data_IF_355863089942
#
_entry.id   IF_355863089942
#
_cell.length_a   1.000
_cell.length_b   1.000
_cell.length_c   1.000
_cell.angle_alpha   90.00
_cell.angle_beta   90.00
_cell.angle_gamma   90.00
#
_symmetry.space_group_name_H-M   'P 1'
#
loop_
_entity.id
_entity.type
_entity.pdbx_description
1 polymer ?
#
# COMPACT_ATOMS: atom_id res chain seq x y z
N UNK A 1 20.59 19.94 -0.88
CA UNK A 1 19.30 20.37 0.15
C UNK A 1 18.27 19.57 0.41
N UNK A 2 18.69 18.31 -0.26
CA UNK A 2 17.61 17.19 -0.36
C UNK A 2 16.25 17.83 -0.79
N UNK A 3 16.04 18.71 -1.56
CA UNK A 3 14.99 18.94 -2.08
C UNK A 3 15.37 18.58 -3.28
N UNK A 4 13.07 17.85 -3.31
CA UNK A 4 12.82 16.94 -5.05
C UNK A 4 13.25 17.47 -6.50
N UNK A 5 14.12 16.53 -7.09
CA UNK A 5 14.21 17.48 -8.53
C UNK A 5 13.50 16.92 -9.60
N UNK A 6 13.37 15.53 -9.72
CA UNK A 6 12.91 14.62 -11.07
C UNK A 6 12.16 13.64 -10.10
N UNK A 7 11.22 13.21 -10.72
CA UNK A 7 10.26 11.77 -10.62
C UNK A 7 11.54 10.92 -11.07
N UNK A 8 10.37 9.26 -10.07
CA UNK A 8 11.65 8.17 -11.29
C UNK A 8 11.10 7.72 -12.28
N UNK A 9 12.47 7.35 -12.65
CA UNK A 9 12.65 6.43 -14.15
C UNK A 9 11.36 5.75 -14.83
N UNK A 10 10.90 5.84 -16.26
CA UNK A 10 10.31 4.57 -16.38
C UNK A 10 10.20 2.91 -15.99
N UNK A 11 9.49 2.60 -15.39
CA UNK A 11 10.03 1.05 -15.24
C UNK A 11 10.41 0.22 -13.84
N UNK A 12 10.56 1.62 -13.10
CA UNK A 12 10.57 1.48 -11.65
C UNK A 12 10.04 1.96 -10.61
N UNK A 13 9.52 1.71 -9.56
CA UNK A 13 8.56 2.52 -8.02
C UNK A 13 9.13 3.49 -7.93
N UNK A 14 8.61 4.45 -7.60
CA UNK A 14 8.84 5.89 -7.33
C UNK A 14 10.07 5.53 -6.39
N UNK A 15 9.48 4.98 -4.98
CA UNK A 15 10.49 4.77 -4.00
C UNK A 15 10.61 3.25 -3.14
N UNK A 16 11.42 2.58 -2.96
CA UNK A 16 12.00 1.45 -2.14
C UNK A 16 12.15 1.40 -0.97
N UNK A 17 11.18 0.69 0.04
CA UNK A 17 11.72 0.84 1.41
C UNK A 17 11.95 -0.77 2.06
N UNK A 18 13.53 -0.98 2.36
CA UNK A 18 13.69 -2.30 2.75
C UNK A 18 13.78 -2.06 4.04
N UNK A 19 12.73 -3.49 4.91
CA UNK A 19 12.67 -3.87 5.82
C UNK A 19 13.35 -5.24 6.35
N UNK A 20 13.40 -5.71 7.68
CA UNK A 20 14.03 -6.86 7.91
C UNK A 20 13.14 -7.91 7.68
N UNK A 21 11.90 -8.33 7.11
CA UNK A 21 11.30 -8.85 7.09
C UNK A 21 10.62 -9.34 5.55
N UNK A 22 10.32 -7.83 5.24
CA UNK A 22 9.45 -7.46 3.78
C UNK A 22 10.08 -5.86 3.52
N UNK A 23 9.49 -6.48 2.18
CA UNK A 23 9.63 -4.93 1.33
C UNK A 23 8.53 -4.23 0.91
N UNK A 24 8.40 -2.50 0.97
CA UNK A 24 7.68 -1.84 0.86
C UNK A 24 8.20 -1.23 -0.61
N UNK A 25 7.13 -1.12 -1.44
CA UNK A 25 7.64 -0.59 -2.91
C UNK A 25 6.34 0.44 -2.81
N UNK A 26 6.64 2.07 -3.18
CA UNK A 26 5.89 3.07 -2.82
C UNK A 26 5.45 3.32 -4.43
N UNK A 27 3.88 3.52 -4.46
CA UNK A 27 3.80 4.18 -6.05
C UNK A 27 2.31 5.46 -5.38
N UNK A 28 3.21 6.32 -6.45
CA UNK A 28 2.17 7.50 -5.79
C UNK A 28 1.46 8.37 -7.07
N UNK A 29 0.11 8.92 -6.52
CA UNK A 29 -0.05 9.28 -7.91
C UNK A 29 -1.38 10.63 -7.03
N UNK A 30 -1.45 11.61 -7.82
CA UNK A 30 -2.35 12.58 -7.47
C UNK A 30 -3.60 12.61 -8.70
N UNK A 31 -3.37 11.95 -9.61
CA UNK A 31 -4.98 11.08 -10.15
C UNK A 31 -6.07 10.61 -9.14
N UNK A 32 -7.45 10.49 -9.31
CA UNK A 32 -8.58 10.51 -8.77
C UNK A 32 -9.62 10.35 -9.67
N UNK A 33 -9.53 10.31 -11.05
CA UNK A 33 -10.42 9.96 -11.77
C UNK A 33 -9.81 8.51 -12.60
N UNK A 34 -10.68 8.49 -13.73
CA UNK A 34 -10.53 7.43 -15.02
C UNK A 34 -8.80 7.55 -15.32
N UNK A 35 -8.33 8.32 -15.48
CA UNK A 35 -7.25 8.77 -15.62
C UNK A 35 -5.90 8.06 -14.28
N UNK A 36 -6.54 7.86 -13.60
CA UNK A 36 -5.58 7.43 -12.62
C UNK A 36 -5.79 5.94 -12.79
N UNK A 37 -6.61 4.98 -12.81
CA UNK A 37 -7.03 3.56 -13.51
C UNK A 37 -5.72 3.39 -14.94
N UNK A 38 -6.56 4.59 -15.76
CA UNK A 38 -5.27 4.05 -16.90
C UNK A 38 -4.26 4.38 -16.84
N UNK A 39 -3.36 5.26 -16.12
CA UNK A 39 -2.21 5.05 -16.02
C UNK A 39 -1.17 4.67 -14.97
N UNK A 40 -2.26 4.10 -13.85
CA UNK A 40 -1.74 3.52 -12.66
C UNK A 40 -2.41 2.10 -12.72
N UNK A 41 -3.20 1.80 -13.18
CA UNK A 41 -3.77 0.52 -13.12
C UNK A 41 -2.46 -0.71 -13.36
N UNK A 42 -1.96 -0.47 -14.84
CA UNK A 42 -1.20 -1.81 -14.79
C UNK A 42 0.15 -1.54 -14.80
N UNK A 43 0.67 -0.13 -14.87
CA UNK A 43 1.86 0.17 -14.49
C UNK A 43 2.19 -0.22 -13.08
N UNK A 44 1.38 -0.38 -12.25
CA UNK A 44 2.15 -0.59 -10.57
C UNK A 44 1.75 -2.23 -10.40
N UNK A 45 0.67 -2.83 -10.93
CA UNK A 45 0.86 -4.16 -10.91
C UNK A 45 1.81 -4.88 -11.64
N UNK A 46 2.38 -4.28 -13.02
CA UNK A 46 3.87 -4.62 -13.33
C UNK A 46 5.38 -4.29 -12.59
N UNK A 47 5.28 -3.12 -12.09
CA UNK A 47 6.43 -2.48 -11.01
C UNK A 47 6.72 -3.94 -10.40
N UNK A 48 6.06 -3.91 -9.02
CA UNK A 48 5.80 -4.85 -8.44
C UNK A 48 6.11 -6.13 -8.81
N UNK A 49 5.30 -6.90 -10.08
CA UNK A 49 5.54 -8.26 -10.14
C UNK A 49 7.14 -8.05 -10.68
N UNK A 50 7.87 -7.10 -11.85
CA UNK A 50 9.10 -6.93 -11.89
C UNK A 50 10.01 -6.92 -10.63
N UNK A 51 9.47 -6.16 -10.01
CA UNK A 51 10.86 -6.09 -8.77
C UNK A 51 10.73 -7.44 -7.95
N UNK A 52 9.19 -8.21 -7.88
CA UNK A 52 9.30 -9.26 -6.84
C UNK A 52 10.31 -10.23 -7.58
N UNK A 53 10.74 -10.06 -9.30
CA UNK A 53 10.99 -11.25 -10.21
C UNK A 53 12.84 -11.03 -10.14
N UNK A 54 13.03 -9.82 -9.95
CA UNK A 54 14.47 -9.42 -9.79
C UNK A 54 15.04 -9.35 -8.14
N UNK A 55 14.05 -9.40 -7.40
CA UNK A 55 14.25 -9.66 -5.70
C UNK A 55 13.91 -10.56 -5.13
N UNK A 56 14.15 -12.48 -5.42
CA UNK A 56 13.91 -12.88 -4.71
C UNK A 56 14.11 -13.45 -2.97
N UNK A 57 13.09 -13.37 -2.36
CA UNK A 57 13.73 -14.20 -1.10
C UNK A 57 12.64 -13.09 -0.01
N UNK A 58 12.22 -11.98 -0.33
CA UNK A 58 11.29 -11.02 0.88
C UNK A 58 9.87 -10.90 0.07
N UNK A 59 9.03 -11.06 0.81
CA UNK A 59 7.55 -10.84 0.36
C UNK A 59 7.66 -9.07 -0.19
N UNK A 60 7.35 -8.70 -1.02
CA UNK A 60 7.27 -7.08 -1.12
C UNK A 60 5.46 -6.95 -1.40
N UNK A 61 5.29 -5.82 -0.89
CA UNK A 61 4.16 -5.08 -0.70
C UNK A 61 3.91 -3.47 -1.56
N UNK A 62 3.20 -3.99 -2.35
CA UNK A 62 3.26 -2.19 -3.41
C UNK A 62 2.05 -1.28 -2.29
N UNK A 63 2.67 -0.37 -1.47
CA UNK A 63 1.60 0.77 -1.01
C UNK A 63 1.44 1.88 -2.14
N UNK A 64 0.28 2.02 -2.51
CA UNK A 64 -0.31 2.81 -3.67
C UNK A 64 -0.98 3.85 -2.83
N UNK A 65 -0.32 4.83 -3.28
CA UNK A 65 -1.07 6.10 -2.50
C UNK A 65 -1.69 7.19 -3.27
N UNK A 66 -2.61 7.49 -2.94
CA UNK A 66 -3.71 8.89 -4.01
C UNK A 66 -4.28 9.54 -2.99
N UNK A 67 -5.18 10.94 -4.00
CA UNK A 67 -6.31 11.47 -3.22
C UNK A 67 -7.35 10.73 -2.54
N UNK A 68 -7.96 9.80 -4.02
CA UNK A 68 -9.33 9.05 -3.38
C UNK A 68 -8.39 7.76 -4.76
N UNK A 69 -8.66 6.55 -4.25
CA UNK A 69 -8.79 5.26 -4.80
C UNK A 69 -10.31 5.59 -6.00
N UNK A 70 -9.89 5.61 -7.18
CA UNK A 70 -10.92 5.10 -8.20
C UNK A 70 -11.66 4.06 -8.04
N UNK A 71 -12.64 3.69 -8.79
CA UNK A 71 -13.38 2.77 -8.78
C UNK A 71 -12.30 1.07 -9.47
N UNK A 72 -12.25 1.96 -10.70
CA UNK A 72 -11.74 0.87 -12.07
C UNK A 72 -10.44 0.60 -11.21
N UNK A 73 -9.58 1.30 -10.99
CA UNK A 73 -8.13 1.26 -9.88
C UNK A 73 -8.35 0.16 -8.88
N UNK A 74 -9.80 0.47 -7.82
CA UNK A 74 -9.87 0.09 -6.99
C UNK A 74 -10.10 -1.95 -7.24
N UNK A 75 -11.09 -2.22 -8.47
CA UNK A 75 -11.64 -3.48 -9.69
C UNK A 75 -10.02 -4.00 -10.01
N UNK A 76 -9.33 -3.37 -10.73
CA UNK A 76 -8.19 -4.13 -11.27
C UNK A 76 -6.82 -4.18 -10.06
N UNK A 77 -6.93 -3.96 -9.04
CA UNK A 77 -5.88 -3.95 -7.98
C UNK A 77 -6.58 -5.25 -7.48
N UNK A 78 -8.01 -5.29 -7.08
CA UNK A 78 -8.52 -6.32 -6.02
C UNK A 78 -8.60 -7.98 -6.64
N UNK A 79 -8.52 -7.64 -8.26
CA UNK A 79 -8.31 -8.62 -8.85
C UNK A 79 -6.65 -9.24 -8.93
N UNK A 80 -5.51 -8.76 -8.92
CA UNK A 80 -4.44 -9.14 -8.65
C UNK A 80 -4.11 -9.94 -7.35
N UNK A 81 -4.82 -8.81 -6.11
CA UNK A 81 -4.93 -8.69 -5.14
C UNK A 81 -5.71 -10.64 -4.68
N UNK A 82 -6.95 -10.52 -5.17
CA UNK A 82 -7.47 -11.87 -4.86
C UNK A 82 -7.37 -12.79 -5.78
N UNK A 83 -7.23 -12.89 -6.84
CA UNK A 83 -6.57 -14.14 -7.98
C UNK A 83 -5.51 -13.90 -8.26
N UNK A 84 -5.18 -13.49 -8.93
CA UNK A 84 -3.68 -13.68 -10.00
C UNK A 84 -3.58 -11.92 -10.61
N UNK A 85 -1.99 -12.09 -10.60
CA UNK A 85 -1.44 -11.29 -11.92
C UNK A 85 -0.23 -12.00 -12.20
N UNK A 86 0.20 -12.41 -13.57
CA UNK A 86 0.87 -13.26 -14.17
C UNK A 86 1.06 -14.73 -12.79
N UNK A 87 0.15 -15.27 -12.87
CA UNK A 87 -0.12 -16.75 -12.37
C UNK A 87 0.21 -16.25 -11.05
N UNK A 88 0.50 -15.65 -10.10
CA UNK A 88 0.26 -15.51 -8.78
C UNK A 88 -0.24 -13.99 -8.19
N UNK A 89 -0.82 -14.06 -7.03
CA UNK A 89 -1.16 -12.99 -6.52
C UNK A 89 -0.37 -12.32 -6.24
N UNK A 90 -0.50 -10.63 -5.75
CA UNK A 90 -0.26 -9.59 -5.88
C UNK A 90 -0.43 -8.50 -4.07
N UNK A 91 0.36 -8.09 -3.90
CA UNK A 91 0.30 -7.32 -2.10
C UNK A 91 0.46 -5.96 -2.09
N UNK A 92 -0.62 -5.60 -3.14
CA UNK A 92 -0.80 -4.17 -3.42
C UNK A 92 -1.87 -3.55 -2.18
N UNK A 93 -1.59 -2.70 -1.87
CA UNK A 93 -2.42 -1.83 -0.53
C UNK A 93 -2.39 -0.47 -0.78
N UNK A 94 -3.65 -0.44 -1.68
CA UNK A 94 -4.35 1.20 -1.73
C UNK A 94 -4.71 2.18 -0.39
N UNK A 95 -4.29 2.72 -0.51
CA UNK A 95 -4.52 4.15 0.76
C UNK A 95 -4.47 5.29 0.32
N UNK A 96 -5.55 5.92 0.64
CA UNK A 96 -5.50 7.51 0.58
C UNK A 96 -4.42 8.49 1.36
N UNK A 97 -3.98 9.13 0.73
CA UNK A 97 -3.45 10.51 1.28
C UNK A 97 -3.72 10.96 2.57
N UNK A 98 -5.17 10.96 2.66
CA UNK A 98 -6.11 10.95 4.17
C UNK A 98 -5.34 9.74 5.42
N UNK A 99 -5.69 8.81 4.65
CA UNK A 99 -5.03 7.23 5.18
C UNK A 99 -3.98 7.44 5.76
N UNK A 100 -2.84 7.60 4.94
CA UNK A 100 -1.10 7.86 5.17
C UNK A 100 -1.13 8.58 6.47
N UNK A 101 -1.40 9.52 5.80
CA UNK A 101 -1.66 10.87 7.22
C UNK A 101 -1.67 10.50 8.24
N UNK A 102 -3.15 10.05 8.60
CA UNK A 102 -3.32 8.94 9.63
C UNK A 102 -2.60 7.91 10.28
N UNK A 103 -1.77 7.45 9.86
CA UNK A 103 -0.45 6.58 9.67
C UNK A 103 0.54 7.24 10.51
N UNK A 104 0.63 8.34 10.33
CA UNK A 104 2.17 8.89 10.17
C UNK A 104 2.01 9.84 11.51
N UNK A 105 0.38 10.45 12.00
CA UNK A 105 0.23 11.01 13.10
C UNK A 105 0.21 10.01 13.95
N UNK A 106 -0.06 8.86 13.71
CA UNK A 106 0.09 7.28 15.12
C UNK A 106 1.86 8.05 15.20
N UNK A 107 2.71 7.65 14.22
CA UNK A 107 4.10 7.58 14.53
C UNK A 107 4.24 8.72 15.75
N UNK A 108 4.01 9.97 15.16
CA UNK A 108 4.28 10.90 15.78
C UNK A 108 3.44 10.80 17.56
N UNK A 109 2.43 10.31 17.34
CA UNK A 109 1.70 10.32 19.00
C UNK A 109 2.70 9.09 19.86
N UNK A 110 3.12 7.88 19.58
CA UNK A 110 4.08 7.06 19.90
C UNK A 110 5.25 7.61 20.35
N UNK A 111 5.99 8.35 19.83
CA UNK A 111 7.35 9.29 19.83
C UNK A 111 6.78 10.29 20.90
N UNK A 112 5.65 11.04 20.81
CA UNK A 112 5.42 11.81 22.21
C UNK A 112 5.71 10.81 23.43
N UNK A 113 5.21 9.80 23.22
CA UNK A 113 5.04 9.25 24.69
C UNK A 113 6.32 8.29 24.77
N UNK A 114 7.45 8.35 24.00
CA UNK A 114 8.73 7.52 24.49
C UNK A 114 8.98 6.20 23.61
N UNK A 115 7.18 5.95 22.96
CA UNK A 115 7.36 4.63 22.11
C UNK A 115 8.06 4.09 20.57
N UNK A 116 8.26 3.67 20.41
CA UNK A 116 9.25 3.24 18.97
C UNK A 116 8.27 2.41 18.12
N UNK A 117 7.66 3.23 17.36
CA UNK A 117 7.27 2.22 15.78
C UNK A 117 7.85 1.45 15.09
N UNK A 118 7.50 0.14 15.15
CA UNK A 118 8.60 -0.97 14.25
C UNK A 118 7.83 -1.25 13.26
N UNK A 119 8.69 -1.62 12.23
CA UNK A 119 8.06 -1.90 10.92
C UNK A 119 7.17 -3.53 10.71
N UNK A 120 6.97 -4.08 11.94
CA UNK A 120 5.94 -5.41 12.08
C UNK A 120 4.40 -4.46 12.42
N UNK A 121 4.24 -3.30 13.00
CA UNK A 121 3.57 -2.83 13.11
C UNK A 121 2.69 -2.41 11.44
N UNK A 122 3.16 -2.17 10.41
CA UNK A 122 3.44 -1.93 9.23
C UNK A 122 2.52 -2.84 8.42
N UNK A 123 3.51 -4.42 8.61
CA UNK A 123 3.43 -5.35 8.04
C UNK A 123 1.75 -6.12 8.49
N UNK A 124 1.52 -6.38 9.83
CA UNK A 124 -0.07 -6.80 10.70
C UNK A 124 -1.01 -5.97 9.69
N UNK A 125 -1.04 -4.35 9.38
CA UNK A 125 -1.78 -3.47 9.12
C UNK A 125 -2.43 -4.11 7.68
N UNK A 126 -0.81 -4.39 6.38
CA UNK A 126 -0.97 -4.62 5.31
C UNK A 126 -1.31 -6.29 5.18
N UNK A 127 -1.19 -7.36 6.05
CA UNK A 127 -2.05 -8.37 5.95
C UNK A 127 -3.28 -8.26 6.21
N UNK A 128 -3.55 -7.56 7.41
CA UNK A 128 -5.16 -7.45 7.34
C UNK A 128 -5.38 -6.73 5.92
N UNK A 129 -4.98 -6.00 5.51
CA UNK A 129 -6.00 -5.59 4.47
C UNK A 129 -5.88 -6.74 2.88
N UNK A 130 -5.04 -7.54 2.73
CA UNK A 130 -5.23 -8.40 2.02
C UNK A 130 -5.80 -9.78 2.19
N UNK A 131 -6.27 -9.66 3.45
CA UNK A 131 -7.35 -10.97 3.90
C UNK A 131 -9.06 -10.80 2.92
N UNK A 132 -8.85 -10.64 1.88
CA UNK A 132 -9.90 -10.69 0.70
C UNK A 132 -10.85 -11.84 0.74
N UNK A 133 -10.97 -12.93 1.62
CA UNK A 133 -11.80 -13.57 1.90
C UNK A 133 -12.85 -13.04 2.99
N UNK A 134 -12.30 -11.68 3.90
CA UNK A 134 -13.38 -11.73 4.38
C UNK A 134 -14.47 -10.38 3.69
N UNK A 135 -13.89 -9.97 2.09
CA UNK A 135 -14.95 -9.32 1.65
C UNK A 135 -15.41 -9.92 0.19
N UNK A 136 -16.37 -9.48 0.12
CA UNK A 136 -17.38 -9.73 -0.81
C UNK A 136 -16.76 -9.00 -2.21
N UNK A 137 -16.26 -8.09 -2.69
CA UNK A 137 -15.26 -7.33 -3.24
C UNK A 137 -15.04 -6.11 -3.14
N UNK A 138 -14.41 -5.49 -4.38
CA UNK A 138 -13.74 -4.53 -4.14
C UNK A 138 -14.30 -3.00 -2.83
N UNK A 139 -15.21 -3.00 -3.58
CA UNK A 139 -15.56 -1.88 -3.17
C UNK A 139 -15.83 -1.84 -1.11
N UNK A 140 -16.34 -3.40 -1.09
CA UNK A 140 -16.22 -3.62 0.27
C UNK A 140 -14.94 -3.34 1.20
N UNK A 141 -13.94 -4.16 -0.03
CA UNK A 141 -12.60 -4.22 0.56
C UNK A 141 -12.06 -2.50 0.51
N UNK A 142 -12.23 -1.61 -0.58
CA UNK A 142 -11.69 -0.18 -0.21
C UNK A 142 -12.41 0.32 0.97
N UNK A 143 -13.60 0.25 1.13
CA UNK A 143 -15.00 1.18 2.71
C UNK A 143 -13.95 0.28 4.22
N UNK A 144 -13.52 -1.29 3.84
CA UNK A 144 -13.18 -1.62 4.96
C UNK A 144 -11.41 -0.98 5.70
N UNK A 145 -10.93 -0.34 4.77
CA UNK A 145 -9.52 0.04 4.73
C UNK A 145 -9.93 0.98 6.42
N UNK A 146 -10.74 1.89 5.96
CA UNK A 146 -11.03 2.73 7.32
C UNK A 146 -11.01 2.44 8.79
N UNK A 147 -12.21 1.06 8.67
CA UNK A 147 -11.81 0.26 9.60
C UNK A 147 -10.87 -0.62 10.49
N UNK A 148 -10.07 -1.10 9.65
CA UNK A 148 -9.12 -1.52 9.58
C UNK A 148 -7.72 -1.05 10.19
N UNK A 149 -7.67 0.26 9.67
CA UNK A 149 -7.02 1.37 10.34
C UNK A 149 -7.12 1.78 11.35
N UNK A 150 -8.76 2.18 11.68
CA UNK A 150 -9.04 2.53 13.27
C UNK A 150 -8.08 1.54 14.20
N UNK A 151 -8.98 0.11 14.30
CA UNK A 151 -8.61 -1.40 14.81
C UNK A 151 -7.12 -1.39 15.20
N UNK A 152 -6.39 -1.34 13.72
CA UNK A 152 -4.66 -0.73 14.07
C UNK A 152 -4.10 -0.26 15.10
N UNK A 153 -4.72 1.34 15.21
CA UNK A 153 -4.36 1.97 15.63
C UNK A 153 -4.53 2.61 17.35
N UNK A 154 -5.90 1.35 17.58
CA UNK A 154 -5.93 1.04 19.03
C UNK A 154 -5.08 0.05 19.45
N UNK A 155 -4.99 -1.25 18.46
CA UNK A 155 -3.89 -2.49 18.94
C UNK A 155 -2.65 -1.69 19.38
N UNK A 156 -1.79 -1.07 18.69
CA UNK A 156 -0.75 -0.19 18.80
C UNK A 156 -0.78 0.46 20.39
N UNK A 157 -1.35 1.58 20.24
CA UNK A 157 -1.88 2.15 21.33
C UNK A 157 -2.10 1.54 22.61
N UNK A 158 -2.67 0.55 22.55
CA UNK A 158 -2.69 -0.49 24.16
C UNK A 158 -1.40 -1.37 24.26
N UNK A 159 -1.13 -1.53 22.77
CA UNK A 159 0.50 -3.03 23.16
C UNK A 159 1.58 -2.15 24.42
#
# INVERSE_FOLDING_TARGET
DNEPTFTAPAGVPDMECEYENFVGICEVTMLNRRDQWFNEGQPVQRHLRDYELRHPGKPAYCLFVAPSIHRDTANTFWTAVKYEYEGKKQRIIPLSIGQLAEMLQLVVQLKEVGRVFRHGFLQVLYDKILETQKFSGSNEWISEIKTILKEWKVDILTA
#
